data_IF_320705639898
#
_entry.id   IF_320705639898
#
_cell.length_a   1.000
_cell.length_b   1.000
_cell.length_c   1.000
_cell.angle_alpha   90.00
_cell.angle_beta   90.00
_cell.angle_gamma   90.00
#
_symmetry.space_group_name_H-M   'P 1'
#
loop_
_entity.id
_entity.type
_entity.pdbx_description
1 polymer ?
#
# COMPACT_ATOMS: atom_id res chain seq x y z
N UNK A 1 -19.90 -12.65 16.99
CA UNK A 1 -19.65 -11.41 16.19
C UNK A 1 -19.48 -10.32 16.31
N UNK A 2 -18.13 -9.91 15.98
CA UNK A 2 -18.00 -7.65 16.99
C UNK A 2 -18.87 -6.95 16.10
N UNK A 3 -19.40 -6.26 17.38
CA UNK A 3 -20.32 -5.35 16.90
C UNK A 3 -19.26 -4.58 15.61
N UNK A 4 -20.19 -3.73 14.74
CA UNK A 4 -19.93 -2.54 14.04
C UNK A 4 -19.89 -1.40 14.76
N UNK A 5 -19.19 -0.65 14.98
CA UNK A 5 -19.16 0.39 15.31
C UNK A 5 -18.46 1.84 15.19
N UNK A 6 -19.52 3.33 15.39
CA UNK A 6 -18.74 4.35 14.77
C UNK A 6 -18.60 5.42 15.55
N UNK A 7 -17.54 6.07 14.88
CA UNK A 7 -17.03 7.53 15.90
C UNK A 7 -17.30 8.50 15.05
N UNK A 8 -17.87 10.06 14.99
CA UNK A 8 -17.91 11.13 14.68
C UNK A 8 -16.49 11.45 14.73
N UNK A 9 -15.52 12.05 13.72
CA UNK A 9 -14.64 13.12 14.07
C UNK A 9 -14.74 14.25 14.35
N UNK A 10 -14.53 15.21 15.64
CA UNK A 10 -14.97 16.21 15.72
C UNK A 10 -14.70 17.57 15.06
N UNK A 11 -13.21 16.96 14.22
CA UNK A 11 -12.30 18.32 13.53
C UNK A 11 -13.31 18.07 12.51
N UNK A 12 -13.34 16.99 11.82
CA UNK A 12 -13.91 16.93 10.26
C UNK A 12 -15.68 17.13 10.21
N UNK A 13 -16.04 16.01 11.30
CA UNK A 13 -17.43 16.23 10.90
C UNK A 13 -17.96 14.59 10.41
N UNK A 14 -16.65 14.00 9.77
CA UNK A 14 -16.71 12.92 9.42
C UNK A 14 -17.01 11.79 10.25
N UNK A 15 -17.87 10.67 9.75
CA UNK A 15 -17.67 9.50 10.30
C UNK A 15 -17.08 8.26 10.14
N UNK A 16 -16.41 7.42 10.84
CA UNK A 16 -15.98 6.75 10.80
C UNK A 16 -16.31 5.40 11.56
N UNK A 17 -15.74 3.88 10.68
CA UNK A 17 -16.43 2.69 11.02
C UNK A 17 -15.07 2.35 11.62
N UNK A 18 -15.28 1.74 13.15
CA UNK A 18 -14.09 0.91 13.61
C UNK A 18 -13.18 0.78 13.22
N UNK A 19 -13.26 -0.76 12.04
CA UNK A 19 -12.74 -1.54 11.62
C UNK A 19 -11.85 -0.52 10.39
N UNK A 20 -12.83 0.08 9.40
CA UNK A 20 -12.74 0.65 8.49
C UNK A 20 -11.30 1.77 8.51
N UNK A 21 -11.63 1.89 9.80
CA UNK A 21 -10.62 3.44 10.49
C UNK A 21 -8.99 2.68 10.85
N UNK A 22 -9.26 1.67 11.59
CA UNK A 22 -8.20 0.94 11.89
C UNK A 22 -7.07 0.28 10.54
N UNK A 23 -7.89 -0.21 9.46
CA UNK A 23 -7.06 -0.71 8.23
C UNK A 23 -6.48 0.65 7.80
N UNK A 24 -6.91 2.15 7.62
CA UNK A 24 -6.85 3.41 7.24
C UNK A 24 -5.72 3.46 7.24
N UNK A 25 -5.42 3.84 9.14
CA UNK A 25 -4.70 4.09 9.61
C UNK A 25 -3.36 2.85 9.45
N UNK A 26 -3.86 1.59 9.47
CA UNK A 26 -2.70 0.31 9.19
C UNK A 26 -2.09 0.67 8.25
N UNK A 27 -2.75 1.07 7.30
CA UNK A 27 -1.93 1.28 5.57
C UNK A 27 -1.55 2.06 5.43
N UNK A 28 -1.91 3.16 5.94
CA UNK A 28 -1.42 4.87 6.26
C UNK A 28 0.35 4.79 6.92
N UNK A 29 0.14 3.87 7.77
CA UNK A 29 1.16 3.76 8.45
C UNK A 29 2.39 3.16 7.90
N UNK A 30 2.19 2.14 7.54
CA UNK A 30 2.96 1.27 6.82
C UNK A 30 3.36 1.71 5.34
N UNK A 31 2.39 2.89 4.69
CA UNK A 31 2.82 3.54 3.38
C UNK A 31 3.97 4.64 3.54
N UNK A 32 4.01 5.12 5.00
CA UNK A 32 4.96 6.31 5.53
C UNK A 32 5.54 5.72 6.38
N UNK A 33 6.03 4.80 6.39
CA UNK A 33 7.36 3.89 7.13
C UNK A 33 8.08 3.26 5.69
N UNK A 34 7.29 3.27 4.47
CA UNK A 34 8.04 2.37 3.33
C UNK A 34 8.53 4.06 2.46
N UNK A 35 7.52 5.02 2.43
CA UNK A 35 8.44 6.38 2.07
C UNK A 35 9.99 6.85 3.02
N UNK A 36 9.85 6.84 4.10
CA UNK A 36 10.51 6.98 5.38
C UNK A 36 11.89 6.01 4.51
N UNK A 37 11.87 4.73 4.52
CA UNK A 37 13.06 3.75 3.88
C UNK A 37 13.58 4.49 2.77
N UNK A 38 12.31 4.09 1.79
CA UNK A 38 12.74 4.54 0.12
C UNK A 38 13.75 5.93 0.31
N UNK A 39 12.88 7.26 0.92
CA UNK A 39 13.68 8.53 0.93
C UNK A 39 15.02 8.43 1.33
N UNK A 40 14.86 7.32 2.66
CA UNK A 40 16.80 7.60 3.02
C UNK A 40 17.29 6.72 1.88
N UNK A 41 16.90 5.99 1.46
CA UNK A 41 17.65 5.16 0.45
C UNK A 41 18.22 6.33 -0.52
N UNK A 42 17.37 6.79 -0.77
CA UNK A 42 17.32 7.91 -2.07
C UNK A 42 18.29 9.01 -1.83
N UNK A 43 19.17 9.36 -0.35
CA UNK A 43 20.21 9.95 -0.19
C UNK A 43 21.37 9.35 -0.76
N UNK A 44 21.46 7.53 -0.58
CA UNK A 44 22.45 7.21 -0.94
C UNK A 44 22.87 7.03 -2.62
N UNK A 45 21.78 6.91 -2.99
CA UNK A 45 21.62 6.99 -4.62
C UNK A 45 21.87 8.80 -4.84
N UNK A 46 21.49 9.57 -4.40
CA UNK A 46 21.97 11.04 -4.45
C UNK A 46 22.80 11.73 -4.83
N UNK A 47 23.71 11.03 -3.58
CA UNK A 47 25.36 11.00 -3.09
C UNK A 47 26.41 10.22 -4.07
N UNK A 48 25.55 8.82 -4.53
CA UNK A 48 26.31 8.38 -5.63
C UNK A 48 26.23 9.21 -7.12
N UNK A 49 25.25 9.73 -7.65
CA UNK A 49 25.29 10.16 -8.83
C UNK A 49 25.96 11.62 -8.82
N UNK A 50 25.99 11.98 -8.00
CA UNK A 50 26.77 13.41 -7.70
C UNK A 50 27.98 13.38 -7.95
N UNK A 51 28.83 14.50 -9.20
CA UNK A 51 29.59 14.21 -9.73
C UNK A 51 31.26 14.90 -9.10
N UNK A 52 31.08 15.32 -7.55
CA UNK A 52 31.53 15.60 -6.78
C UNK A 52 31.35 14.30 -5.48
N UNK A 53 30.99 13.66 -4.99
CA UNK A 53 30.57 12.44 -4.20
C UNK A 53 29.88 11.54 -4.66
N UNK A 54 30.87 10.21 -4.58
CA UNK A 54 30.91 8.86 -5.26
C UNK A 54 30.95 8.20 -4.09
N UNK A 55 29.52 8.42 -2.89
CA UNK A 55 29.64 7.59 -2.13
C UNK A 55 29.62 5.83 -1.95
N UNK A 56 28.62 5.74 -2.80
CA UNK A 56 28.53 4.12 -2.66
C UNK A 56 29.22 3.24 -3.56
N UNK A 57 29.86 2.18 -3.61
CA UNK A 57 30.45 1.39 -4.35
C UNK A 57 29.22 0.48 -5.24
N UNK A 58 29.89 0.17 -6.62
CA UNK A 58 28.49 -0.02 -7.72
C UNK A 58 27.65 -1.57 -7.00
N UNK A 59 28.13 -2.29 -6.51
CA UNK A 59 27.37 -3.59 -5.75
C UNK A 59 25.84 -2.61 -4.67
N UNK A 60 26.63 -1.92 -3.94
CA UNK A 60 25.89 -1.80 -3.10
C UNK A 60 24.99 -0.65 -3.77
N UNK A 61 25.32 0.53 -4.42
CA UNK A 61 24.61 1.27 -5.02
C UNK A 61 23.18 0.53 -5.72
N UNK A 62 23.36 -0.54 -6.18
CA UNK A 62 22.64 -1.50 -7.10
C UNK A 62 21.87 -1.91 -6.10
N UNK A 63 21.77 -2.30 -5.33
CA UNK A 63 21.12 -2.88 -4.11
C UNK A 63 20.54 -1.84 -3.52
N UNK A 64 20.74 -0.53 -2.93
CA UNK A 64 19.97 0.71 -2.02
C UNK A 64 19.59 1.67 -3.95
N UNK A 65 19.59 1.12 -5.05
CA UNK A 65 18.90 1.52 -5.98
C UNK A 65 17.34 0.74 -6.30
N UNK A 66 17.54 -0.50 -6.11
CA UNK A 66 17.03 -1.23 -5.97
C UNK A 66 15.74 -1.51 -4.86
N UNK A 67 16.01 -1.48 -3.64
CA UNK A 67 15.38 -1.30 -2.68
C UNK A 67 14.49 0.33 -2.71
N UNK A 68 15.24 1.13 -2.71
CA UNK A 68 14.58 2.99 -3.42
C UNK A 68 13.47 3.07 -4.17
N UNK A 69 13.61 1.93 -5.15
CA UNK A 69 12.35 1.83 -6.10
C UNK A 69 11.46 1.23 -6.01
N UNK A 70 11.49 -0.16 -5.04
CA UNK A 70 10.38 -0.70 -4.85
C UNK A 70 9.59 0.00 -3.86
N UNK A 71 10.51 0.42 -2.67
CA UNK A 71 9.60 1.10 -1.81
C UNK A 71 8.84 2.42 -2.18
N UNK A 72 9.29 3.20 -2.76
CA UNK A 72 8.84 4.76 -3.54
C UNK A 72 7.68 4.52 -4.21
N UNK A 73 7.61 3.67 -5.00
CA UNK A 73 6.81 3.15 -6.22
C UNK A 73 6.21 2.06 -6.02
N UNK A 74 6.22 1.12 -5.32
CA UNK A 74 5.32 0.11 -5.23
C UNK A 74 4.71 0.28 -3.33
N UNK A 75 5.72 0.09 -2.56
CA UNK A 75 5.00 -0.19 -1.27
C UNK A 75 4.50 1.04 -1.08
N UNK A 76 5.47 1.94 -1.12
CA UNK A 76 4.57 3.38 -0.66
C UNK A 76 3.31 3.72 -1.43
N UNK A 77 2.99 3.90 -2.37
CA UNK A 77 2.20 4.55 -3.39
C UNK A 77 0.55 2.94 -2.82
N UNK A 78 0.98 1.99 -3.27
CA UNK A 78 -0.64 0.60 -2.72
C UNK A 78 -0.48 0.89 -1.57
N UNK A 79 0.35 0.99 -0.46
CA UNK A 79 -0.05 0.76 1.12
C UNK A 79 -1.06 1.98 0.90
N UNK A 80 -0.20 3.31 0.50
CA UNK A 80 -1.36 4.84 0.73
C UNK A 80 -2.22 4.72 -0.13
N UNK A 81 -2.73 4.20 -1.28
CA UNK A 81 -3.42 3.84 -2.13
C UNK A 81 -4.77 2.84 -1.58
N UNK A 82 -4.34 2.08 -0.80
CA UNK A 82 -5.68 0.79 0.00
C UNK A 82 -5.73 1.78 1.01
N UNK A 83 -5.21 2.68 2.08
CA UNK A 83 -5.87 3.39 2.84
C UNK A 83 -6.97 4.67 1.92
N UNK A 84 -6.34 5.21 0.88
CA UNK A 84 -7.74 6.31 0.42
C UNK A 84 -8.94 5.21 -0.08
N UNK A 85 -8.29 4.19 -0.47
CA UNK A 85 -9.73 3.12 -0.99
C UNK A 85 -10.66 3.04 0.06
N UNK A 86 -10.55 2.27 1.21
CA UNK A 86 -11.09 2.02 2.37
C UNK A 86 -11.67 3.06 2.71
N UNK A 87 -10.94 4.59 2.96
CA UNK A 87 -11.42 6.22 2.96
C UNK A 87 -13.06 6.03 2.73
N UNK A 88 -12.54 6.07 0.82
CA UNK A 88 -13.46 6.26 0.02
C UNK A 88 -14.59 6.02 -0.57
N UNK A 89 -14.67 4.31 0.20
CA UNK A 89 -15.39 3.59 0.31
C UNK A 89 -16.71 3.73 1.15
N UNK A 90 -15.73 3.74 2.47
CA UNK A 90 -16.16 3.76 3.93
C UNK A 90 -16.81 4.84 4.55
N UNK A 91 -16.05 5.98 4.36
CA UNK A 91 -16.01 6.85 5.19
C UNK A 91 -16.63 7.96 4.92
N UNK A 92 -16.51 8.20 3.10
CA UNK A 92 -17.14 9.34 2.45
C UNK A 92 -18.75 8.53 1.67
N UNK A 93 -19.20 7.45 1.93
CA UNK A 93 -20.32 6.49 1.81
C UNK A 93 -21.02 6.79 3.30
N UNK A 94 -20.10 6.57 4.32
CA UNK A 94 -21.04 6.73 5.76
C UNK A 94 -21.64 5.32 5.75
N UNK A 95 -20.83 4.09 5.62
CA UNK A 95 -20.97 2.95 5.58
C UNK A 95 -19.47 1.73 6.53
N UNK A 96 -20.05 1.14 6.86
CA UNK A 96 -19.29 -0.03 7.38
C UNK A 96 -18.47 -0.71 6.06
N UNK A 97 -17.11 -1.23 6.32
CA UNK A 97 -16.06 -2.04 5.49
C UNK A 97 -16.75 -3.05 5.40
N UNK A 98 -16.70 -3.88 3.74
CA UNK A 98 -17.04 -4.97 3.47
C UNK A 98 -16.03 -6.06 4.16
N UNK A 99 -16.09 -6.98 4.63
CA UNK A 99 -15.63 -8.14 4.72
C UNK A 99 -14.52 -8.25 5.71
N UNK A 100 -14.42 -7.00 7.27
CA UNK A 100 -13.11 -6.50 7.81
C UNK A 100 -12.13 -7.82 7.98
N UNK A 101 -12.02 -9.09 8.21
CA UNK A 101 -11.36 -10.01 8.68
C UNK A 101 -10.44 -10.36 7.21
N UNK A 102 -11.18 -10.36 6.09
CA UNK A 102 -10.65 -10.54 5.17
C UNK A 102 -9.60 -9.27 4.34
N UNK A 103 -9.83 -8.29 4.28
CA UNK A 103 -9.26 -6.48 4.70
C UNK A 103 -8.19 -6.79 5.64
N UNK A 104 -8.29 -7.10 6.87
CA UNK A 104 -6.72 -7.75 7.59
C UNK A 104 -5.65 -8.52 7.06
N UNK A 105 -5.93 -9.85 6.28
CA UNK A 105 -5.49 -10.68 5.76
C UNK A 105 -4.68 -10.03 4.95
N UNK A 106 -5.71 -9.37 3.73
CA UNK A 106 -4.76 -8.52 3.00
C UNK A 106 -4.07 -7.85 3.24
N UNK A 107 -3.90 -6.49 4.53
CA UNK A 107 -3.07 -5.93 4.95
C UNK A 107 -1.79 -6.67 5.48
N UNK A 108 -1.94 -8.03 5.97
CA UNK A 108 -1.46 -8.85 6.48
C UNK A 108 -0.12 -9.48 5.39
N UNK A 109 -0.46 -9.66 4.53
CA UNK A 109 -0.20 -10.17 3.09
C UNK A 109 0.99 -9.29 2.17
N UNK A 110 0.14 -8.26 2.38
CA UNK A 110 0.88 -7.01 1.79
C UNK A 110 2.10 -6.25 2.69
N UNK A 111 1.76 -6.62 4.36
CA UNK A 111 3.36 -6.05 5.03
C UNK A 111 4.08 -7.55 4.92
N UNK A 112 4.09 -8.92 4.41
CA UNK A 112 4.32 -9.95 4.70
C UNK A 112 5.44 -9.58 3.46
N UNK A 113 4.99 -9.90 2.44
CA UNK A 113 5.08 -9.33 1.14
C UNK A 113 6.72 -8.34 0.79
N UNK A 114 6.17 -7.28 1.24
CA UNK A 114 7.20 -5.59 1.59
C UNK A 114 8.52 -6.13 2.38
N UNK A 115 8.27 -6.75 3.73
CA UNK A 115 9.25 -7.38 4.29
C UNK A 115 10.09 -8.26 3.97
N UNK A 116 9.27 -9.43 3.30
CA UNK A 116 10.42 -10.24 2.97
C UNK A 116 10.87 -10.03 1.16
N UNK A 117 9.91 -8.84 0.68
CA UNK A 117 11.14 -8.51 -0.37
C UNK A 117 12.45 -7.57 -0.19
N UNK A 118 12.09 -6.64 0.89
CA UNK A 118 13.22 -6.02 1.06
C UNK A 118 14.54 -6.73 1.96
N UNK A 119 14.17 -7.70 2.59
CA UNK A 119 15.09 -8.96 3.54
C UNK A 119 15.94 -9.06 2.10
N UNK A 120 15.22 -9.76 0.79
CA UNK A 120 15.85 -10.40 0.18
C UNK A 120 17.04 -9.37 -0.67
N UNK A 121 16.38 -8.31 -0.68
CA UNK A 121 17.08 -7.41 -1.42
C UNK A 121 18.24 -6.84 -0.77
N UNK A 122 18.28 -6.61 1.01
CA UNK A 122 19.39 -6.34 1.43
C UNK A 122 20.54 -7.47 1.69
N UNK A 123 19.72 -9.09 1.27
CA UNK A 123 20.79 -10.53 1.43
C UNK A 123 21.91 -10.23 0.26
N UNK A 124 21.51 -8.94 -0.76
CA UNK A 124 22.71 -8.70 -1.88
C UNK A 124 22.67 -9.74 -3.18
N UNK A 125 21.94 -10.71 -2.93
CA UNK A 125 21.47 -11.55 -3.89
C UNK A 125 20.30 -11.23 -5.39
N UNK A 126 19.96 -9.60 -5.00
CA UNK A 126 18.21 -9.26 -5.84
C UNK A 126 18.43 -8.03 -6.09
N UNK A 127 19.80 -7.39 -6.59
CA UNK A 127 20.06 -6.24 -6.74
C UNK A 127 19.44 -6.05 -8.66
N UNK A 128 18.45 -6.05 -8.77
CA UNK A 128 17.53 -6.11 -10.35
C UNK A 128 16.66 -5.24 -10.82
N UNK A 129 16.86 -3.52 -9.76
CA UNK A 129 16.23 -2.39 -10.26
C UNK A 129 14.71 -3.19 -10.08
N UNK A 130 13.99 -2.01 -9.99
CA UNK A 130 12.40 -1.34 -9.86
C UNK A 130 11.80 -2.59 -10.78
N UNK A 131 12.42 -3.06 -12.07
CA UNK A 131 11.78 -3.47 -13.50
C UNK A 131 11.89 -4.89 -13.22
N UNK A 132 12.93 -5.24 -12.61
CA UNK A 132 13.46 -6.40 -12.69
C UNK A 132 13.32 -7.68 -14.38
N UNK A 133 13.93 -6.77 -15.15
CA UNK A 133 14.60 -7.09 -16.28
C UNK A 133 15.14 -8.19 -16.61
N UNK A 134 15.17 -9.34 -17.81
CA UNK A 134 15.43 -10.37 -17.24
C UNK A 134 16.42 -10.23 -18.29
N UNK A 135 18.01 -10.63 -18.65
CA UNK A 135 18.12 -11.68 -18.21
C UNK A 135 18.75 -11.72 -17.00
N UNK A 136 18.59 -10.60 -16.32
CA UNK A 136 18.98 -10.55 -14.70
C UNK A 136 18.15 -11.11 -14.09
N UNK A 137 18.47 -12.27 -13.03
CA UNK A 137 17.54 -12.75 -12.30
C UNK A 137 17.67 -12.70 -10.66
N UNK A 138 16.64 -12.27 -10.31
CA UNK A 138 16.55 -12.76 -8.43
C UNK A 138 16.21 -13.69 -8.00
N UNK A 139 16.92 -13.94 -6.53
CA UNK A 139 16.02 -14.80 -5.43
C UNK A 139 14.43 -15.36 -5.99
N UNK A 140 14.10 -16.36 -6.12
CA UNK A 140 12.66 -16.96 -5.73
C UNK A 140 12.12 -16.11 -4.88
N UNK A 141 12.59 -15.86 -3.42
CA UNK A 141 12.22 -15.04 -2.14
C UNK A 141 11.55 -13.38 -3.23
N UNK A 142 12.54 -13.35 -3.50
CA UNK A 142 12.12 -11.24 -3.96
C UNK A 142 10.68 -11.77 -4.71
N UNK A 143 10.63 -12.45 -5.89
CA UNK A 143 9.02 -12.42 -6.77
C UNK A 143 8.11 -12.72 -5.48
N UNK A 144 8.49 -14.06 -4.81
CA UNK A 144 7.34 -14.54 -3.76
C UNK A 144 6.78 -13.34 -3.27
N UNK A 145 7.97 -12.44 -2.45
CA UNK A 145 7.50 -11.06 -1.49
C UNK A 145 6.73 -10.05 -2.93
N UNK A 146 6.99 -9.54 -3.80
CA UNK A 146 6.31 -9.10 -4.64
C UNK A 146 4.52 -9.51 -5.37
N UNK A 147 4.63 -11.11 -5.09
CA UNK A 147 3.23 -11.81 -5.27
C UNK A 147 2.52 -11.52 -4.22
N UNK A 148 3.26 -11.95 -2.95
CA UNK A 148 2.42 -11.70 -1.99
C UNK A 148 1.50 -10.20 -1.86
N UNK A 149 2.52 -9.33 -1.71
CA UNK A 149 1.84 -7.99 -1.72
C UNK A 149 1.05 -7.89 -2.84
N UNK A 150 1.41 -7.99 -4.11
CA UNK A 150 0.32 -7.88 -5.26
C UNK A 150 -0.69 -8.75 -4.99
N UNK A 151 -1.32 -9.83 -4.65
CA UNK A 151 -2.34 -10.41 -4.54
C UNK A 151 -3.04 -10.65 -3.16
N UNK A 152 -2.47 -9.06 -1.87
CA UNK A 152 -2.64 -8.57 -0.60
C UNK A 152 -3.47 -7.34 -1.51
N UNK A 153 -3.17 -6.57 -2.18
CA UNK A 153 -3.62 -5.44 -3.03
C UNK A 153 -4.90 -5.81 -3.73
N UNK A 154 -4.80 -6.36 -4.52
CA UNK A 154 -6.04 -7.02 -5.51
C UNK A 154 -7.43 -7.81 -4.43
N UNK A 155 -6.84 -8.09 -3.23
CA UNK A 155 -7.84 -8.80 -2.28
C UNK A 155 -8.28 -7.20 -1.28
N UNK A 156 -7.35 -6.46 -1.71
CA UNK A 156 -7.80 -4.98 -0.99
C UNK A 156 -8.96 -4.11 -2.08
N UNK A 157 -8.36 -4.40 -3.03
CA UNK A 157 -9.39 -3.81 -4.20
C UNK A 157 -10.85 -4.58 -4.14
N UNK A 158 -10.56 -5.75 -4.40
CA UNK A 158 -12.14 -6.40 -4.08
C UNK A 158 -13.10 -5.90 -2.90
N UNK A 159 -12.40 -5.51 -1.32
CA UNK A 159 -12.95 -5.30 -0.42
C UNK A 159 -13.41 -4.19 -0.71
N UNK A 160 -13.01 -3.22 -1.45
CA UNK A 160 -13.24 -1.49 -1.69
C UNK A 160 -14.60 -1.99 -2.29
N UNK A 161 -14.66 -2.33 -3.96
CA UNK A 161 -15.90 -2.82 -4.31
C UNK A 161 -17.04 -3.45 -3.46
N UNK A 162 -16.69 -4.70 -2.59
CA UNK A 162 -17.54 -5.00 -2.19
C UNK A 162 -18.00 -4.02 -0.95
N UNK A 163 -17.31 -2.85 -0.15
CA UNK A 163 -18.07 -1.48 0.73
C UNK A 163 -18.89 -1.13 -0.42
N UNK A 164 -18.39 -0.85 -2.03
CA UNK A 164 -19.39 -0.05 -2.42
C UNK A 164 -20.79 -0.66 -2.64
N UNK A 165 -20.43 -1.69 -2.86
CA UNK A 165 -22.12 -2.82 -2.75
C UNK A 165 -22.66 -2.39 -1.51
N UNK A 166 -22.15 -2.43 -0.04
CA UNK A 166 -22.50 -2.64 1.01
C UNK A 166 -22.83 -0.87 1.32
N UNK A 167 -22.51 -0.33 0.71
CA UNK A 167 -23.06 0.98 0.85
C UNK A 167 -24.38 1.43 0.00
N UNK A 168 -24.37 1.09 -1.01
CA UNK A 168 -25.51 0.84 -2.31
C UNK A 168 -27.07 0.21 -1.35
N UNK A 169 -26.55 -1.66 -0.52
CA UNK A 169 -27.61 -2.53 0.01
C UNK A 169 -28.14 -1.55 1.08
N UNK A 170 -27.34 -0.77 1.92
CA UNK A 170 -27.56 -0.28 3.14
C UNK A 170 -28.45 1.05 2.65
N UNK A 171 -28.38 1.97 1.81
CA UNK A 171 -29.01 2.91 1.16
C UNK A 171 -28.32 4.24 1.68
N UNK A 172 -26.71 4.45 2.16
CA UNK A 172 -26.61 4.96 2.69
C UNK A 172 -25.81 6.50 1.95
N UNK A 173 -26.58 6.76 0.47
CA UNK A 173 -26.07 7.79 -0.65
C UNK A 173 -26.97 7.26 -1.52
N UNK A 174 -27.66 8.82 -1.87
CA UNK A 174 -28.60 8.93 -3.31
C UNK A 174 -27.78 9.12 -4.43
N UNK A 175 -28.58 9.12 -5.42
CA UNK A 175 -27.60 9.64 -6.58
C UNK A 175 -26.45 8.82 -7.21
N UNK A 176 -25.58 9.35 -7.91
CA UNK A 176 -24.01 9.77 -8.11
C UNK A 176 -23.18 9.33 -6.60
N UNK A 177 -21.95 8.38 -6.54
CA UNK A 177 -20.78 8.15 -5.57
C UNK A 177 -20.40 9.73 -5.68
N UNK A 178 -20.09 10.40 -4.51
CA UNK A 178 -18.79 11.25 -4.34
C UNK A 178 -17.66 11.34 -5.43
N UNK A 179 -17.15 12.83 -6.06
CA UNK A 179 -16.25 12.89 -6.88
C UNK A 179 -14.82 12.09 -6.19
N UNK A 180 -13.80 11.95 -4.97
CA UNK A 180 -13.74 11.56 -4.83
C UNK A 180 -13.53 9.74 -4.59
N UNK A 181 -15.16 9.25 -4.36
CA UNK A 181 -15.24 7.91 -4.15
C UNK A 181 -14.97 7.44 -5.69
N UNK A 182 -15.60 8.08 -6.75
CA UNK A 182 -15.49 7.92 -8.23
C UNK A 182 -14.21 7.68 -8.85
N UNK A 183 -13.04 8.83 -8.55
CA UNK A 183 -11.88 8.74 -8.65
C UNK A 183 -11.18 7.37 -8.29
N UNK A 184 -11.51 7.10 -6.84
CA UNK A 184 -10.96 6.20 -6.13
C UNK A 184 -11.38 4.69 -6.92
N UNK A 185 -12.37 4.99 -7.55
CA UNK A 185 -13.32 3.44 -8.08
C UNK A 185 -12.33 3.45 -9.65
N UNK A 186 -12.14 4.06 -10.21
CA UNK A 186 -11.17 4.07 -11.57
C UNK A 186 -9.73 4.02 -10.97
N UNK A 187 -9.40 4.54 -9.97
CA UNK A 187 -7.92 3.88 -9.42
C UNK A 187 -8.15 3.06 -8.97
N UNK A 188 -9.10 1.92 -8.60
CA UNK A 188 -9.13 0.42 -8.55
C UNK A 188 -9.25 -0.60 -9.47
N UNK A 189 -9.36 0.19 -10.61
CA UNK A 189 -9.68 -1.00 -12.38
C UNK A 189 -8.40 -0.81 -12.72
#
# INVERSE_FOLDING_TARGET
MTATTYRTCPRSGLQFESQAEKLMIANAVAAVVALLVGGLLAIGVVLTRWPAVHWLAADTFYMVLTAHGIDMLIFWIIFFEVAVLYFASSTLLRCRIATPKIAWAAFALMLIGAVMNNLTVFQGGSSVMMTSYVPMMASSWFYLGLILFAVGALIACFVFFGTLVVAKREKTYEGSVPLVTFGAITAAI
#
